data_IF_389082015368
#
_entry.id   IF_389082015368
#
_cell.length_a   1.000
_cell.length_b   1.000
_cell.length_c   1.000
_cell.angle_alpha   90.00
_cell.angle_beta   90.00
_cell.angle_gamma   90.00
#
_symmetry.space_group_name_H-M   'P 1'
#
loop_
_entity.id
_entity.type
_entity.pdbx_description
1 polymer ?
#
# COMPACT_ATOMS: atom_id res chain seq x y z
N UNK A 1 -19.68 -11.20 -24.25
CA UNK A 1 -19.50 -10.46 -23.20
C UNK A 1 -18.48 -9.02 -23.58
N UNK A 2 -18.63 -7.86 -23.00
CA UNK A 2 -17.65 -6.48 -23.05
C UNK A 2 -16.25 -7.34 -22.96
N UNK A 3 -15.40 -6.97 -23.84
CA UNK A 3 -13.80 -7.28 -23.70
C UNK A 3 -13.54 -6.80 -22.32
N UNK A 4 -12.71 -7.43 -21.09
CA UNK A 4 -12.32 -6.73 -19.91
C UNK A 4 -10.95 -6.67 -20.39
N UNK A 5 -10.68 -5.23 -20.03
CA UNK A 5 -9.25 -4.78 -20.23
C UNK A 5 -8.12 -3.89 -19.13
N UNK A 6 -8.82 -3.68 -17.98
CA UNK A 6 -8.36 -3.94 -16.92
C UNK A 6 -9.52 -4.65 -15.55
N UNK A 7 -8.80 -4.96 -14.73
CA UNK A 7 -9.43 -4.95 -12.99
C UNK A 7 -8.79 -4.74 -11.69
N UNK A 8 -9.44 -4.12 -11.46
CA UNK A 8 -9.16 -3.29 -9.83
C UNK A 8 -9.34 -3.91 -8.49
N UNK A 9 -8.69 -3.90 -7.86
CA UNK A 9 -9.20 -4.70 -6.89
C UNK A 9 -9.15 -3.76 -5.20
N UNK A 10 -10.70 -3.86 -4.63
CA UNK A 10 -10.87 -3.01 -4.23
C UNK A 10 -10.51 -3.37 -2.47
N UNK A 11 -10.42 -2.60 -1.70
CA UNK A 11 -10.08 -3.30 0.01
C UNK A 11 -11.32 -3.52 0.45
N UNK A 12 -11.17 -4.04 1.53
CA UNK A 12 -12.79 -4.93 2.10
C UNK A 12 -13.34 -3.31 2.76
N UNK A 13 -14.57 -3.41 2.37
CA UNK A 13 -15.57 -2.40 2.72
C UNK A 13 -15.55 -0.41 1.81
N UNK A 14 -14.60 -0.98 0.91
CA UNK A 14 -13.74 0.27 0.11
C UNK A 14 -14.46 0.39 -1.42
N UNK A 15 -14.87 -0.50 -1.72
CA UNK A 15 -15.85 -0.74 -3.49
C UNK A 15 -16.54 0.92 -3.89
N UNK A 16 -16.99 1.19 -2.70
CA UNK A 16 -17.62 3.22 -3.29
C UNK A 16 -16.37 3.96 -3.34
N UNK A 17 -15.33 3.55 -2.28
CA UNK A 17 -14.40 4.32 -2.43
C UNK A 17 -13.44 4.56 -3.50
N UNK A 18 -13.10 3.42 -4.60
CA UNK A 18 -12.74 2.99 -5.31
C UNK A 18 -13.40 3.34 -6.57
N UNK A 19 -14.73 3.19 -6.52
CA UNK A 19 -15.94 3.45 -7.53
C UNK A 19 -15.46 4.85 -8.08
N UNK A 20 -15.42 6.24 -6.64
CA UNK A 20 -15.86 7.28 -7.11
C UNK A 20 -14.37 8.02 -7.58
N UNK A 21 -13.16 7.29 -6.99
CA UNK A 21 -11.75 7.37 -7.78
C UNK A 21 -11.61 7.17 -9.14
N UNK A 22 -12.19 6.03 -9.42
CA UNK A 22 -12.08 5.60 -10.96
C UNK A 22 -13.15 6.06 -11.72
N UNK A 23 -13.88 6.86 -11.38
CA UNK A 23 -15.01 7.66 -12.28
C UNK A 23 -14.52 9.17 -12.18
N UNK A 24 -13.71 9.14 -10.95
CA UNK A 24 -13.30 11.13 -11.27
C UNK A 24 -12.22 10.78 -12.22
N UNK A 25 -11.56 9.55 -12.22
CA UNK A 25 -10.33 9.16 -13.61
C UNK A 25 -10.67 9.08 -15.11
N UNK A 26 -12.14 8.92 -15.12
CA UNK A 26 -12.86 8.56 -15.93
C UNK A 26 -12.92 7.55 -16.47
N UNK A 27 -13.35 6.34 -15.89
CA UNK A 27 -13.33 4.83 -15.45
C UNK A 27 -14.62 4.90 -15.04
N UNK A 28 -15.61 4.04 -16.45
CA UNK A 28 -16.22 3.51 -15.88
C UNK A 28 -16.10 1.71 -15.96
N UNK A 29 -17.18 1.37 -14.63
CA UNK A 29 -17.16 0.20 -14.52
C UNK A 29 -18.06 -0.61 -15.16
N UNK A 30 -17.43 -1.73 -15.56
CA UNK A 30 -18.57 -2.62 -16.37
C UNK A 30 -19.80 -3.23 -15.40
N UNK A 31 -18.82 -4.02 -14.80
CA UNK A 31 -19.28 -4.80 -13.04
C UNK A 31 -18.21 -5.47 -12.45
N UNK A 32 -18.92 -5.12 -11.04
CA UNK A 32 -18.65 -5.89 -10.17
C UNK A 32 -18.61 -7.50 -10.29
N UNK A 33 -17.18 -8.01 -9.33
CA UNK A 33 -16.94 -9.68 -9.36
C UNK A 33 -16.37 -9.52 -7.80
N UNK A 34 -17.89 -9.49 -7.32
CA UNK A 34 -17.23 -9.16 -5.97
C UNK A 34 -16.33 -7.83 -5.05
N UNK A 35 -15.78 -7.44 -4.52
CA UNK A 35 -14.31 -6.82 -4.70
C UNK A 35 -13.77 -5.93 -6.37
N UNK A 36 -13.50 -6.63 -6.98
CA UNK A 36 -12.61 -6.76 -8.34
C UNK A 36 -13.79 -5.98 -9.33
N UNK A 37 -13.60 -4.88 -9.47
CA UNK A 37 -14.43 -4.05 -10.48
C UNK A 37 -13.24 -4.31 -11.94
N UNK A 38 -14.72 -4.47 -12.47
CA UNK A 38 -14.22 -5.06 -14.37
C UNK A 38 -14.60 -4.00 -14.87
N UNK A 39 -13.40 -3.61 -16.01
CA UNK A 39 -14.07 -2.55 -17.14
C UNK A 39 -13.15 -3.02 -18.47
N UNK A 40 -14.41 -2.22 -19.19
CA UNK A 40 -13.67 -2.51 -20.51
C UNK A 40 -12.75 -1.58 -21.13
N UNK A 41 -12.48 -0.32 -19.93
CA UNK A 41 -11.52 0.94 -20.41
C UNK A 41 -9.99 0.17 -20.17
N UNK A 42 -9.27 1.32 -20.79
CA UNK A 42 -7.56 1.00 -20.42
C UNK A 42 -7.30 1.09 -18.63
N UNK A 43 -5.93 0.56 -18.36
CA UNK A 43 -5.28 0.44 -17.03
C UNK A 43 -5.00 2.20 -16.51
N UNK A 44 -6.05 2.40 -15.37
CA UNK A 44 -5.67 4.04 -15.08
C UNK A 44 -4.90 3.41 -13.76
N UNK A 45 -3.82 3.96 -12.72
CA UNK A 45 -3.78 4.06 -11.78
C UNK A 45 -4.65 4.70 -10.75
N UNK A 46 -4.90 4.11 -9.60
CA UNK A 46 -5.93 4.44 -8.28
C UNK A 46 -5.06 4.17 -7.45
N UNK A 47 -4.55 5.32 -6.35
CA UNK A 47 -4.34 5.19 -5.32
C UNK A 47 -5.14 3.76 -4.49
N UNK A 48 -6.62 3.98 -4.57
CA UNK A 48 -7.14 3.10 -3.94
C UNK A 48 -7.46 1.74 -4.25
N UNK A 49 -6.47 1.02 -5.21
CA UNK A 49 -6.74 -0.22 -5.72
C UNK A 49 -5.66 -0.84 -4.94
N UNK A 50 -5.91 -2.02 -4.11
CA UNK A 50 -4.77 -3.29 -3.94
C UNK A 50 -4.14 -3.53 -5.02
N UNK A 51 -4.62 -4.26 -6.16
CA UNK A 51 -4.04 -4.59 -6.93
C UNK A 51 -4.70 -4.19 -8.00
N UNK A 52 -3.64 -4.12 -9.39
CA UNK A 52 -4.43 -4.14 -10.90
C UNK A 52 -3.93 -4.82 -12.09
N UNK A 53 -5.09 -5.70 -12.41
CA UNK A 53 -4.41 -6.64 -13.24
C UNK A 53 -4.90 -6.06 -14.96
N UNK A 54 -3.76 -6.29 -15.05
CA UNK A 54 -2.87 -5.82 -16.11
C UNK A 54 -3.27 -6.73 -18.19
N UNK A 55 -4.04 -6.12 -18.68
CA UNK A 55 -4.60 -6.87 -19.99
C UNK A 55 -5.12 -8.34 -19.57
N UNK A 56 -6.14 -8.50 -18.85
CA UNK A 56 -6.89 -9.79 -18.21
C UNK A 56 -7.16 -9.86 -19.34
N UNK A 57 -7.44 -11.45 -19.25
CA UNK A 57 -8.10 -12.43 -20.44
C UNK A 57 -8.85 -13.33 -20.05
N UNK A 58 -10.01 -14.01 -20.99
CA UNK A 58 -10.97 -14.73 -20.42
C UNK A 58 -11.27 -15.50 -21.37
N UNK A 59 -11.71 -16.95 -21.26
CA UNK A 59 -11.71 -17.83 -21.65
C UNK A 59 -12.75 -19.10 -20.69
N UNK A 60 -13.33 -19.53 -21.45
CA UNK A 60 -14.21 -20.69 -21.10
C UNK A 60 -13.50 -22.15 -20.88
N UNK A 61 -13.87 -22.57 -19.79
CA UNK A 61 -12.87 -23.46 -19.57
C UNK A 61 -14.15 -24.89 -18.98
N UNK A 62 -13.54 -26.40 -19.99
CA UNK A 62 -14.24 -27.41 -19.78
C UNK A 62 -14.09 -28.26 -18.77
N UNK A 63 -13.52 -27.43 -18.08
CA UNK A 63 -12.82 -28.68 -16.56
C UNK A 63 -11.61 -28.16 -15.87
N UNK A 64 -11.52 -28.18 -14.44
CA UNK A 64 -10.42 -27.80 -13.91
C UNK A 64 -8.94 -28.34 -14.51
N UNK A 65 -8.56 -29.05 -15.28
CA UNK A 65 -7.35 -29.57 -15.89
C UNK A 65 -7.57 -28.56 -16.78
N UNK A 66 -8.41 -28.33 -17.81
CA UNK A 66 -7.93 -27.45 -18.77
C UNK A 66 -7.91 -25.56 -18.38
N UNK A 67 -8.25 -25.72 -16.96
CA UNK A 67 -8.20 -24.30 -16.70
C UNK A 67 -6.80 -24.21 -16.05
N UNK A 68 -6.37 -25.05 -15.30
CA UNK A 68 -4.85 -25.46 -15.03
C UNK A 68 -3.83 -25.94 -15.72
N UNK A 69 -4.16 -25.80 -17.13
CA UNK A 69 -3.62 -25.98 -18.31
C UNK A 69 -3.04 -24.58 -19.17
N UNK A 70 -4.35 -23.95 -19.38
CA UNK A 70 -4.29 -22.23 -19.33
C UNK A 70 -3.22 -21.52 -18.45
N UNK A 71 -3.06 -22.14 -17.48
CA UNK A 71 -2.59 -20.71 -16.51
C UNK A 71 -1.39 -21.31 -16.58
N UNK A 72 -0.96 -22.18 -16.76
CA UNK A 72 0.78 -22.90 -16.72
C UNK A 72 1.04 -22.70 -17.86
N UNK A 73 0.54 -22.72 -19.20
CA UNK A 73 0.70 -22.65 -20.35
C UNK A 73 1.80 -20.80 -20.31
N UNK A 74 1.01 -20.02 -19.85
CA UNK A 74 1.24 -18.59 -19.83
C UNK A 74 2.60 -18.38 -18.35
N UNK A 75 2.35 -18.94 -17.34
CA UNK A 75 3.37 -18.93 -16.57
C UNK A 75 3.54 -19.56 -15.50
N UNK A 76 4.18 -19.46 -14.40
CA UNK A 76 4.44 -20.72 -13.34
C UNK A 76 3.19 -20.22 -11.87
N UNK A 77 3.58 -18.98 -11.77
CA UNK A 77 2.94 -18.40 -10.16
C UNK A 77 1.55 -17.16 -10.56
N UNK A 78 0.74 -17.65 -9.63
CA UNK A 78 -0.72 -17.12 -10.08
C UNK A 78 -1.00 -17.40 -8.47
N UNK A 79 -2.17 -15.82 -8.03
CA UNK A 79 -2.29 -15.93 -7.08
C UNK A 79 -3.91 -15.89 -7.24
N UNK A 80 -4.57 -16.66 -6.91
CA UNK A 80 -6.49 -16.57 -6.73
C UNK A 80 -6.98 -15.79 -5.79
N UNK A 81 -7.45 -15.11 -6.77
CA UNK A 81 -9.12 -14.00 -5.96
C UNK A 81 -10.23 -14.95 -6.62
N UNK A 82 -10.92 -15.42 -5.06
CA UNK A 82 -11.82 -16.04 -5.11
C UNK A 82 -12.96 -15.49 -4.08
N UNK A 83 -14.53 -15.17 -4.70
CA UNK A 83 -15.50 -15.42 -3.76
C UNK A 83 -16.34 -15.92 -3.67
N UNK A 84 -16.69 -16.86 -5.37
CA UNK A 84 -17.46 -18.23 -5.39
C UNK A 84 -16.72 -19.22 -5.86
N UNK A 85 -17.22 -20.47 -6.30
CA UNK A 85 -16.90 -21.59 -6.79
C UNK A 85 -15.79 -22.24 -6.04
N UNK A 86 -15.85 -21.67 -4.61
CA UNK A 86 -14.45 -22.41 -3.69
C UNK A 86 -13.70 -23.39 -3.97
N UNK A 87 -14.48 -24.64 -3.96
CA UNK A 87 -14.31 -26.15 -4.31
C UNK A 87 -13.67 -26.22 -5.68
N UNK A 88 -14.02 -25.64 -6.37
CA UNK A 88 -13.53 -25.57 -7.86
C UNK A 88 -12.37 -25.02 -7.67
N UNK A 89 -12.09 -23.56 -7.16
CA UNK A 89 -11.08 -23.06 -7.28
C UNK A 89 -9.93 -23.63 -6.67
N UNK A 90 -10.27 -24.33 -5.34
CA UNK A 90 -8.75 -24.96 -4.80
C UNK A 90 -8.49 -26.15 -5.83
N UNK A 91 -9.68 -26.95 -5.97
CA UNK A 91 -9.08 -28.12 -6.96
C UNK A 91 -8.08 -27.66 -8.12
N UNK A 92 -8.76 -26.20 -8.81
CA UNK A 92 -7.31 -25.79 -9.72
C UNK A 92 -6.38 -25.64 -9.32
N UNK A 93 -6.40 -24.52 -7.87
CA UNK A 93 -5.14 -23.88 -7.51
C UNK A 93 -4.58 -25.51 -6.83
N UNK A 94 -4.85 -26.27 -6.55
CA UNK A 94 -4.24 -27.50 -5.93
C UNK A 94 -3.16 -28.51 -7.39
N UNK A 95 -3.88 -27.71 -8.73
CA UNK A 95 -3.25 -28.35 -10.27
C UNK A 95 -2.09 -27.05 -10.22
N UNK A 96 -1.82 -25.95 -10.24
CA UNK A 96 -0.72 -25.45 -9.98
C UNK A 96 0.23 -25.32 -9.28
N UNK A 97 1.36 -25.05 -9.86
CA UNK A 97 2.49 -25.23 -9.19
C UNK A 97 2.16 -24.05 -7.83
N UNK A 98 3.00 -24.43 -6.75
CA UNK A 98 2.32 -23.71 -4.95
C UNK A 98 2.95 -22.22 -5.97
N UNK A 99 2.39 -21.20 -5.24
CA UNK A 99 2.99 -19.87 -4.16
C UNK A 99 3.54 -20.26 -3.40
N UNK A 100 4.67 -19.68 -2.79
CA UNK A 100 5.05 -19.60 -1.68
C UNK A 100 4.61 -18.13 -1.03
N UNK A 101 3.32 -18.28 -0.39
CA UNK A 101 3.28 -17.10 -0.01
C UNK A 101 3.01 -17.22 1.47
N UNK A 102 3.92 -17.32 2.35
CA UNK A 102 4.61 -18.01 4.03
C UNK A 102 4.26 -16.01 3.94
N UNK A 103 3.41 -15.72 5.59
CA UNK A 103 3.51 -14.80 6.21
C UNK A 103 5.49 -13.88 6.11
N UNK A 104 5.30 -13.12 5.83
CA UNK A 104 6.67 -12.14 6.15
C UNK A 104 7.13 -11.54 7.34
N UNK A 105 8.35 -11.66 7.53
CA UNK A 105 9.00 -11.39 8.89
C UNK A 105 9.48 -10.34 8.34
N UNK A 106 9.41 -9.21 8.93
CA UNK A 106 9.67 -7.46 8.47
C UNK A 106 11.19 -7.11 9.59
N UNK A 107 12.21 -6.93 9.02
CA UNK A 107 12.16 -6.35 7.63
C UNK A 107 12.53 -7.32 6.62
N UNK A 108 11.65 -6.78 5.58
CA UNK A 108 12.14 -7.99 4.06
C UNK A 108 11.66 -7.32 2.74
N UNK A 109 12.59 -7.30 1.67
CA UNK A 109 11.88 -7.09 -0.12
C UNK A 109 10.83 -7.48 -0.13
N UNK A 110 10.04 -6.60 -1.01
CA UNK A 110 9.06 -7.45 -1.58
C UNK A 110 9.56 -8.67 -2.35
N UNK A 111 8.76 -9.68 -2.93
CA UNK A 111 8.52 -10.97 -3.66
C UNK A 111 8.94 -10.20 -4.93
N UNK A 112 10.24 -10.32 -5.84
CA UNK A 112 10.31 -10.25 -7.20
C UNK A 112 9.86 -11.14 -8.05
N UNK A 113 9.27 -12.74 -7.56
CA UNK A 113 9.36 -13.43 -8.67
C UNK A 113 7.59 -12.69 -9.33
N UNK A 114 7.93 -13.07 -10.61
CA UNK A 114 6.33 -12.81 -11.33
C UNK A 114 5.31 -13.44 -10.49
N UNK A 115 3.96 -12.83 -10.78
CA UNK A 115 2.77 -13.09 -10.06
C UNK A 115 1.63 -12.87 -10.99
N UNK A 116 1.30 -13.74 -11.38
CA UNK A 116 -0.26 -13.18 -12.10
C UNK A 116 -1.71 -13.16 -10.73
N UNK A 117 -2.44 -12.83 -11.39
CA UNK A 117 -4.15 -13.05 -10.53
C UNK A 117 -4.64 -13.76 -11.30
N UNK A 118 -6.26 -14.84 -11.11
CA UNK A 118 -6.70 -15.25 -11.74
C UNK A 118 -8.40 -14.95 -10.82
N UNK A 119 -9.18 -15.53 -11.34
CA UNK A 119 -10.58 -16.03 -10.40
C UNK A 119 -11.87 -16.81 -11.63
N UNK A 120 -12.36 -17.48 -11.21
CA UNK A 120 -13.58 -17.81 -11.80
C UNK A 120 -14.85 -16.58 -12.02
N UNK A 121 -15.48 -16.32 -12.69
CA UNK A 121 -16.40 -15.24 -13.01
C UNK A 121 -17.85 -16.06 -13.11
N UNK A 122 -17.95 -17.37 -13.59
CA UNK A 122 -18.88 -18.48 -13.16
C UNK A 122 -18.16 -19.99 -13.24
N UNK A 123 -18.80 -21.02 -13.27
CA UNK A 123 -18.40 -22.31 -13.47
C UNK A 123 -17.35 -22.66 -14.42
N UNK A 124 -17.93 -21.79 -15.95
CA UNK A 124 -17.27 -22.06 -16.81
C UNK A 124 -16.35 -21.25 -17.60
N UNK A 125 -16.07 -19.79 -17.30
CA UNK A 125 -15.89 -18.72 -17.08
C UNK A 125 -14.37 -18.38 -16.05
N UNK A 126 -13.25 -18.38 -17.11
CA UNK A 126 -12.04 -18.21 -16.10
C UNK A 126 -11.39 -16.85 -16.55
N UNK A 127 -11.38 -15.80 -15.67
CA UNK A 127 -10.45 -15.23 -15.92
C UNK A 127 -8.42 -15.07 -15.00
N UNK A 128 -8.01 -14.01 -15.61
CA UNK A 128 -6.67 -14.14 -15.82
C UNK A 128 -5.87 -12.81 -16.32
N UNK A 129 -5.16 -12.36 -15.37
CA UNK A 129 -4.17 -11.51 -15.68
C UNK A 129 -2.90 -12.05 -15.22
N UNK A 130 -1.76 -12.09 -16.17
CA UNK A 130 -0.59 -12.39 -16.18
C UNK A 130 0.14 -11.71 -15.48
N UNK A 131 -0.19 -10.13 -15.71
CA UNK A 131 0.67 -8.96 -14.75
C UNK A 131 -0.23 -8.23 -14.46
N UNK A 132 0.38 -7.64 -13.29
CA UNK A 132 -0.57 -7.04 -12.15
C UNK A 132 0.91 -5.95 -11.45
N UNK A 133 -0.11 -4.93 -11.06
CA UNK A 133 1.10 -3.92 -10.24
C UNK A 133 1.40 -4.27 -9.13
N UNK A 134 0.49 -4.99 -8.07
CA UNK A 134 1.16 -5.97 -7.08
C UNK A 134 2.13 -7.02 -6.81
N UNK A 135 3.47 -7.31 -6.42
CA UNK A 135 3.57 -8.24 -6.23
C UNK A 135 3.15 -9.61 -5.10
N UNK A 136 2.10 -8.67 -4.10
CA UNK A 136 1.71 -9.67 -3.37
C UNK A 136 -0.04 -10.48 -3.47
N UNK A 137 -0.17 -11.34 -2.84
CA UNK A 137 -1.32 -12.26 -3.36
C UNK A 137 -2.22 -10.87 -2.68
N UNK A 138 -3.18 -11.19 -4.22
CA UNK A 138 -4.19 -9.57 -3.78
C UNK A 138 -4.14 -8.63 -3.34
N UNK A 139 -3.31 -8.11 -3.51
CA UNK A 139 -2.25 -6.87 -3.28
C UNK A 139 -1.81 -6.36 -1.72
N UNK A 140 -1.82 -7.59 -0.90
CA UNK A 140 -2.10 -7.02 0.26
C UNK A 140 -1.03 -8.47 0.74
N UNK A 141 0.02 -7.89 1.51
CA UNK A 141 0.76 -8.38 2.29
C UNK A 141 0.33 -9.01 3.49
N UNK A 142 1.09 -10.38 4.47
CA UNK A 142 0.68 -10.69 5.13
C UNK A 142 2.03 -10.78 5.78
N UNK A 143 1.87 -10.37 7.37
CA UNK A 143 3.45 -10.03 8.48
C UNK A 143 2.94 -11.36 9.34
N UNK A 144 4.57 -12.09 9.80
CA UNK A 144 3.83 -12.23 11.26
C UNK A 144 4.27 -11.30 12.28
N UNK A 145 3.03 -11.25 12.60
CA UNK A 145 2.63 -9.99 14.06
C UNK A 145 3.29 -10.43 15.07
N UNK A 146 3.76 -9.20 15.71
CA UNK A 146 3.75 -9.10 17.31
C UNK A 146 2.95 -8.63 17.79
N UNK A 147 2.30 -9.39 18.66
CA UNK A 147 0.60 -8.77 19.02
C UNK A 147 1.07 -8.65 20.56
N UNK A 148 2.19 -8.29 21.24
CA UNK A 148 2.65 -8.08 22.75
C UNK A 148 3.90 -6.84 23.08
N UNK A 149 4.38 -7.27 22.06
CA UNK A 149 5.68 -5.83 22.36
C UNK A 149 4.84 -4.44 22.03
N UNK A 150 4.05 -4.37 20.72
CA UNK A 150 3.92 -2.67 20.31
C UNK A 150 2.45 -2.46 21.38
N UNK A 151 2.38 -0.95 21.61
CA UNK A 151 1.60 -0.36 22.27
C UNK A 151 0.12 -0.35 21.10
N UNK A 152 0.07 -0.99 20.20
CA UNK A 152 -0.82 -0.65 19.01
C UNK A 152 -0.60 -1.50 17.79
N UNK A 153 -1.72 -2.20 16.62
CA UNK A 153 -1.25 -2.55 15.25
C UNK A 153 -0.71 -1.63 14.57
N UNK A 154 -0.80 -0.35 14.81
CA UNK A 154 -0.51 0.66 13.67
C UNK A 154 0.65 0.46 13.15
N UNK A 155 1.58 -0.14 13.73
CA UNK A 155 3.00 -0.80 13.31
C UNK A 155 3.18 -1.66 11.83
N UNK A 156 1.71 -2.45 11.52
CA UNK A 156 1.59 -2.57 10.23
C UNK A 156 1.51 -2.15 9.33
N UNK A 157 0.84 -0.65 8.81
CA UNK A 157 1.06 0.14 8.36
C UNK A 157 2.85 0.77 7.90
N UNK A 158 3.81 0.57 9.10
CA UNK A 158 4.94 0.87 8.70
C UNK A 158 6.00 0.15 7.98
N UNK A 159 5.71 -1.54 8.81
CA UNK A 159 6.10 -2.70 8.02
C UNK A 159 5.81 -3.05 6.37
N UNK A 160 4.34 -2.50 6.19
CA UNK A 160 4.07 -2.70 4.76
C UNK A 160 4.59 -1.37 3.87
N UNK A 161 4.55 -0.18 4.42
CA UNK A 161 5.37 0.70 3.67
C UNK A 161 6.42 0.54 3.58
N UNK A 162 7.31 0.42 4.46
CA UNK A 162 8.73 -0.35 4.51
C UNK A 162 8.70 -1.33 3.37
N UNK A 163 8.11 -1.85 3.42
CA UNK A 163 7.92 -3.43 2.49
C UNK A 163 7.88 -3.22 0.91
N UNK A 164 7.12 -2.42 1.11
CA UNK A 164 6.47 -2.02 -0.51
C UNK A 164 7.60 -1.01 -1.04
N UNK A 165 8.29 -0.17 -0.10
CA UNK A 165 9.56 1.06 -0.93
C UNK A 165 10.55 -0.19 -0.85
N UNK A 166 10.74 -1.55 -0.35
CA UNK A 166 12.14 -1.87 -0.45
C UNK A 166 13.29 -1.37 0.33
N UNK A 167 12.71 -0.44 1.41
CA UNK A 167 13.68 0.34 2.19
C UNK A 167 12.74 0.64 3.46
N UNK A 168 13.72 0.81 4.34
CA UNK A 168 13.84 1.02 5.65
C UNK A 168 14.94 1.69 6.46
N UNK A 169 14.21 2.50 7.68
CA UNK A 169 15.22 2.87 8.53
C UNK A 169 16.73 2.21 8.74
N UNK A 170 17.63 2.27 8.44
CA UNK A 170 18.78 1.91 8.83
C UNK A 170 19.82 2.10 10.34
N UNK A 171 19.85 1.42 11.32
CA UNK A 171 20.98 1.82 12.62
C UNK A 171 21.33 3.04 12.50
N UNK A 172 22.24 3.53 11.52
CA UNK A 172 22.68 4.83 11.59
C UNK A 172 21.90 6.05 10.90
N UNK A 173 20.56 5.85 10.31
CA UNK A 173 19.46 6.70 10.12
C UNK A 173 18.99 7.30 11.36
N UNK A 174 18.90 8.48 10.89
CA UNK A 174 17.65 9.31 11.93
C UNK A 174 16.79 9.66 11.60
N UNK A 175 15.53 9.55 12.86
CA UNK A 175 14.36 9.42 12.25
C UNK A 175 13.54 10.53 13.22
N UNK A 176 12.09 11.03 12.60
CA UNK A 176 10.86 11.85 13.48
C UNK A 176 9.81 10.58 13.34
N UNK A 177 9.13 10.92 14.27
CA UNK A 177 8.04 9.60 14.24
C UNK A 177 7.22 11.04 14.44
N UNK A 178 6.04 11.62 13.64
CA UNK A 178 5.64 12.93 14.27
C UNK A 178 3.58 12.33 14.48
N UNK A 179 3.43 12.76 15.81
CA UNK A 179 2.49 12.27 16.40
C UNK A 179 2.37 11.10 16.79
N UNK A 180 3.41 10.53 17.36
CA UNK A 180 3.56 9.38 17.73
C UNK A 180 2.98 8.68 18.36
N UNK A 181 2.42 8.92 19.38
CA UNK A 181 1.46 8.06 20.79
C UNK A 181 0.32 7.30 20.24
N UNK A 182 0.24 5.70 20.74
CA UNK A 182 0.99 5.63 21.73
C UNK A 182 2.57 5.13 21.51
N UNK A 183 2.87 4.79 20.17
CA UNK A 183 4.63 4.99 19.84
C UNK A 183 4.38 3.46 19.22
N UNK A 184 3.49 2.99 18.46
CA UNK A 184 3.12 1.96 17.17
C UNK A 184 4.14 2.09 16.59
N UNK A 185 4.37 3.11 15.32
CA UNK A 185 5.30 3.90 14.59
C UNK A 185 6.70 3.99 15.10
N UNK A 186 6.88 4.38 15.81
CA UNK A 186 7.98 4.64 17.06
C UNK A 186 8.77 2.95 17.66
N UNK A 187 7.89 2.57 17.75
CA UNK A 187 8.28 0.98 18.64
C UNK A 187 8.98 -0.11 17.09
N UNK A 188 8.34 0.35 15.90
CA UNK A 188 8.51 -0.21 15.04
C UNK A 188 10.01 0.47 14.47
N UNK A 189 10.07 1.76 13.59
CA UNK A 189 11.48 1.94 13.89
C UNK A 189 12.67 1.83 14.93
N UNK A 190 12.12 1.87 16.51
CA UNK A 190 13.36 1.18 17.23
C UNK A 190 13.97 0.18 16.85
N UNK A 191 13.25 -0.98 16.80
CA UNK A 191 13.13 -2.09 16.97
C UNK A 191 14.29 -2.86 15.28
N UNK A 192 14.41 -1.47 14.72
CA UNK A 192 15.57 -1.65 13.44
C UNK A 192 16.77 -1.15 14.11
N UNK A 193 16.91 -0.70 14.94
CA UNK A 193 17.93 -0.04 15.55
C UNK A 193 18.56 1.37 14.93
N UNK A 194 17.43 1.82 14.35
CA UNK A 194 17.72 3.46 14.27
C UNK A 194 17.39 4.43 14.97
N UNK A 195 17.96 5.89 15.15
CA UNK A 195 17.28 6.72 16.06
C UNK A 195 16.64 7.36 15.90
N UNK A 196 15.36 7.50 16.90
CA UNK A 196 13.83 7.84 16.47
C UNK A 196 13.74 8.76 17.26
N UNK A 197 13.54 10.35 17.51
CA UNK A 197 12.76 10.98 18.05
C UNK A 197 11.00 11.47 17.61
N UNK A 198 10.64 10.95 18.45
CA UNK A 198 9.08 10.85 18.44
C UNK A 198 8.64 12.11 19.47
N UNK A 199 7.66 12.59 18.58
CA UNK A 199 6.94 14.12 19.14
C UNK A 199 5.35 13.88 19.02
N UNK A 200 5.12 14.32 20.51
CA UNK A 200 4.01 13.99 20.74
C UNK A 200 3.08 14.88 21.41
N UNK A 201 1.87 15.46 22.17
CA UNK A 201 1.44 16.13 23.16
C UNK A 201 0.98 15.38 24.26
N UNK A 202 0.95 14.02 24.11
CA UNK A 202 0.86 12.90 25.22
C UNK A 202 2.05 12.05 25.14
N UNK A 203 2.42 11.69 26.09
CA UNK A 203 3.72 11.08 26.47
C UNK A 203 2.88 9.53 25.74
N UNK A 204 4.35 8.84 24.87
CA UNK A 204 4.38 7.56 24.75
C UNK A 204 4.26 6.71 25.74
N UNK A 205 4.20 5.33 25.15
CA UNK A 205 3.75 4.04 26.13
C UNK A 205 5.35 4.02 26.64
N UNK A 206 5.02 3.58 28.05
CA UNK A 206 6.43 3.80 29.00
C UNK A 206 7.09 2.56 28.34
N UNK A 207 7.01 1.61 27.68
CA UNK A 207 7.86 0.70 27.20
C UNK A 207 8.17 1.14 25.87
N UNK A 208 8.01 1.50 25.33
CA UNK A 208 8.39 2.07 23.91
C UNK A 208 9.41 3.59 24.48
N UNK A 209 8.92 4.34 25.66
CA UNK A 209 10.11 5.29 25.76
C UNK A 209 11.19 4.81 26.19
N UNK A 210 11.40 3.55 26.97
CA UNK A 210 12.70 2.89 27.15
C UNK A 210 13.14 2.18 26.18
N UNK A 211 12.96 1.92 25.22
CA UNK A 211 13.71 1.28 24.04
C UNK A 211 14.95 1.81 23.70
N UNK A 212 16.25 1.39 23.55
CA UNK A 212 17.33 2.20 22.98
C UNK A 212 16.90 3.07 21.71
N UNK A 213 17.67 3.64 21.66
CA UNK A 213 17.63 5.26 20.59
C UNK A 213 15.96 5.44 19.93
N UNK A 214 15.05 5.91 21.48
CA UNK A 214 14.24 6.13 21.13
C UNK A 214 14.38 7.64 22.39
N UNK A 215 13.92 8.24 21.62
CA UNK A 215 14.00 9.99 22.19
C UNK A 215 12.25 10.55 22.22
N UNK A 216 12.20 11.22 23.21
CA UNK A 216 10.44 11.60 23.24
C UNK A 216 11.05 13.41 23.39
N UNK A 217 9.91 14.31 22.39
CA UNK A 217 9.23 15.37 22.80
C UNK A 217 8.58 15.87 22.70
N UNK A 218 7.96 16.52 23.62
CA UNK A 218 6.54 17.02 24.33
C UNK A 218 6.32 18.40 23.26
N UNK A 219 5.77 17.53 21.91
CA UNK A 219 5.19 19.49 20.93
C UNK A 219 4.15 18.48 19.98
N UNK A 220 3.67 19.51 19.28
CA UNK A 220 2.59 19.39 18.22
C UNK A 220 3.13 19.23 17.25
N UNK A 221 3.06 18.17 16.35
CA UNK A 221 3.35 17.90 15.27
C UNK A 221 3.34 19.06 14.12
N UNK A 222 2.65 19.91 14.26
CA UNK A 222 1.76 20.73 13.19
C UNK A 222 2.40 22.33 13.90
N UNK A 223 3.28 22.71 14.94
CA UNK A 223 3.57 23.21 15.74
C UNK A 223 5.36 23.48 15.47
N UNK A 224 5.46 22.37 14.80
CA UNK A 224 7.10 22.34 14.68
C UNK A 224 7.52 23.12 13.47
N UNK A 225 9.03 23.93 13.36
CA UNK A 225 9.41 24.47 12.84
C UNK A 225 10.65 23.16 11.79
N UNK A 226 10.26 22.97 10.77
CA UNK A 226 11.48 21.56 9.93
C UNK A 226 12.80 22.34 9.76
N UNK A 227 12.65 23.66 9.72
CA UNK A 227 14.03 24.36 9.11
C UNK A 227 15.01 24.88 10.43
N UNK A 228 14.09 25.00 11.59
CA UNK A 228 14.65 24.90 13.08
C UNK A 228 14.98 23.48 13.74
N UNK A 229 15.07 22.35 13.30
CA UNK A 229 15.13 21.22 13.76
C UNK A 229 16.24 20.73 12.97
N UNK A 230 17.08 19.59 13.35
CA UNK A 230 18.08 18.63 12.59
C UNK A 230 17.70 17.82 11.30
N UNK A 231 18.37 18.34 10.44
CA UNK A 231 18.08 17.32 9.40
C UNK A 231 17.58 15.71 9.78
N UNK A 232 17.44 14.64 9.29
CA UNK A 232 16.94 13.58 9.51
C UNK A 232 16.90 12.96 8.09
N UNK A 233 17.19 11.46 8.28
CA UNK A 233 16.99 10.48 7.20
C UNK A 233 15.84 10.42 6.52
N UNK A 234 14.65 9.97 7.62
CA UNK A 234 13.43 9.76 7.61
C UNK A 234 12.07 10.88 8.32
N UNK A 235 11.23 11.19 7.86
CA UNK A 235 9.85 11.61 8.42
C UNK A 235 9.19 11.03 8.28
N UNK A 236 8.35 10.00 9.55
CA UNK A 236 7.53 9.62 9.49
C UNK A 236 5.84 10.77 10.28
N UNK A 237 4.70 9.54 9.81
CA UNK A 237 3.07 10.15 10.55
C UNK A 237 2.28 9.33 10.57
N UNK A 238 1.69 8.94 11.74
CA UNK A 238 0.09 8.36 11.39
C UNK A 238 -0.76 8.90 11.61
N UNK A 239 -0.69 10.44 11.86
CA UNK A 239 -1.50 11.24 12.82
C UNK A 239 -2.93 11.18 12.21
N UNK A 240 -3.81 11.35 13.36
CA UNK A 240 -4.96 11.91 12.65
C UNK A 240 -5.43 13.11 12.41
N UNK A 241 -5.31 14.25 11.60
CA UNK A 241 -5.96 15.45 11.04
C UNK A 241 -6.76 15.61 9.84
N UNK A 242 -7.22 16.62 9.26
CA UNK A 242 -7.76 17.26 8.01
C UNK A 242 -6.70 16.76 7.29
N UNK A 243 -6.74 16.34 5.92
CA UNK A 243 -5.93 16.07 4.63
C UNK A 243 -5.11 17.04 4.13
N UNK A 244 -6.01 18.45 4.05
CA UNK A 244 -5.26 19.78 3.76
C UNK A 244 -3.96 20.27 5.14
N UNK A 245 -3.81 19.60 6.08
CA UNK A 245 -3.38 20.19 7.11
C UNK A 245 -2.13 19.27 6.88
N UNK A 246 -2.53 17.81 6.75
CA UNK A 246 -1.40 16.91 6.54
C UNK A 246 -0.18 17.20 5.08
N UNK A 247 -1.22 18.04 4.14
CA UNK A 247 -0.36 18.48 2.74
C UNK A 247 0.12 19.54 3.45
N UNK A 248 0.05 20.85 3.92
CA UNK A 248 1.00 21.45 4.07
C UNK A 248 1.99 21.21 5.30
N UNK A 249 1.69 19.97 6.13
CA UNK A 249 2.65 19.31 7.15
C UNK A 249 4.04 19.09 6.10
N UNK A 250 3.24 18.08 4.95
CA UNK A 250 4.43 17.53 4.24
C UNK A 250 4.96 18.53 3.66
N UNK A 251 4.50 19.30 2.36
CA UNK A 251 4.92 20.26 1.99
C UNK A 251 6.08 20.73 2.98
N UNK A 252 5.94 22.10 3.51
CA UNK A 252 6.54 22.24 4.80
C UNK A 252 7.78 21.31 4.92
N UNK A 253 8.05 19.99 5.35
CA UNK A 253 9.06 19.40 5.71
C UNK A 253 9.56 19.41 4.39
N UNK A 254 9.38 18.91 3.16
CA UNK A 254 9.71 18.78 2.44
C UNK A 254 10.78 19.78 1.68
N UNK A 255 9.98 21.60 1.59
CA UNK A 255 10.90 22.81 1.67
C UNK A 255 11.64 22.41 2.29
N UNK A 256 11.65 22.82 4.05
CA UNK A 256 12.46 22.57 4.56
C UNK A 256 14.32 21.99 3.79
N UNK A 257 14.20 20.81 3.24
CA UNK A 257 15.14 20.08 3.20
C UNK A 257 15.84 19.33 4.15
N UNK A 258 15.18 19.53 5.17
CA UNK A 258 15.63 18.69 6.50
C UNK A 258 15.55 17.21 6.52
N UNK A 259 14.39 16.76 5.30
CA UNK A 259 14.47 14.93 5.37
C UNK A 259 14.67 14.84 3.95
N UNK A 260 15.12 13.60 3.76
CA UNK A 260 15.24 12.58 2.27
C UNK A 260 14.37 11.77 2.13
N UNK A 261 13.33 11.44 2.94
CA UNK A 261 11.91 10.35 2.72
C UNK A 261 11.03 10.40 3.86
N UNK A 262 9.90 10.58 3.36
CA UNK A 262 8.61 10.74 4.02
C UNK A 262 7.94 9.57 4.10
N UNK A 263 7.21 9.53 4.94
CA UNK A 263 6.04 7.90 4.78
C UNK A 263 4.69 8.39 5.80
N UNK A 264 3.97 8.81 5.32
CA UNK A 264 2.97 9.61 6.82
C UNK A 264 1.39 9.08 5.25
N UNK A 265 0.41 8.45 6.74
CA UNK A 265 -0.93 8.45 6.10
C UNK A 265 -2.02 9.83 6.19
N UNK A 266 -2.94 9.80 5.10
CA UNK A 266 -3.46 10.28 5.01
C UNK A 266 -5.05 10.32 4.82
N UNK A 267 -5.81 10.61 5.75
CA UNK A 267 -7.29 10.08 6.94
C UNK A 267 -7.83 10.70 5.81
N UNK A 268 -9.11 10.40 5.24
CA UNK A 268 -10.43 10.95 4.99
C UNK A 268 -11.63 10.52 5.94
N UNK A 269 -12.34 11.72 6.55
CA UNK A 269 -13.53 11.74 6.97
C UNK A 269 -14.58 12.41 6.12
N UNK A 270 -15.71 11.06 6.41
CA UNK A 270 -17.05 10.93 5.21
C UNK A 270 -16.46 10.72 3.41
N UNK A 271 -16.64 11.65 2.63
CA UNK A 271 -16.23 11.35 1.17
C UNK A 271 -15.00 11.40 0.92
N UNK A 272 -14.26 10.69 0.25
CA UNK A 272 -12.47 10.70 -0.41
C UNK A 272 -13.01 12.73 -1.25
N UNK A 273 -12.08 13.04 -0.70
CA UNK A 273 -11.46 14.65 -1.26
C UNK A 273 -10.57 14.10 -2.04
N UNK A 274 -10.71 14.28 -3.50
CA UNK A 274 -10.07 13.52 -4.54
C UNK A 274 -9.44 15.15 -5.13
N UNK A 275 -9.98 15.91 -4.67
CA UNK A 275 -8.63 17.25 -5.11
C UNK A 275 -7.20 17.56 -3.65
N UNK A 276 -7.39 16.93 -3.19
CA UNK A 276 -6.59 16.61 -2.14
C UNK A 276 -5.73 15.57 -2.58
N UNK A 277 -6.51 14.35 -3.08
CA UNK A 277 -5.50 12.99 -3.43
C UNK A 277 -4.60 13.71 -4.46
N UNK A 278 -5.52 14.49 -5.96
CA UNK A 278 -4.73 14.87 -7.17
C UNK A 278 -3.41 15.82 -6.23
N UNK A 279 -3.55 16.54 -5.34
CA UNK A 279 -2.49 17.68 -4.61
C UNK A 279 -1.27 16.40 -4.05
N UNK A 280 -1.49 15.73 -3.71
CA UNK A 280 -0.53 14.76 -3.02
C UNK A 280 0.12 13.86 -4.31
N UNK A 281 -0.46 13.56 -5.18
CA UNK A 281 -0.10 13.18 -6.58
C UNK A 281 0.74 13.68 -7.50
N UNK A 282 0.48 15.11 -7.16
CA UNK A 282 1.30 16.16 -7.61
C UNK A 282 2.39 16.32 -7.33
N UNK A 283 3.04 16.22 -5.71
CA UNK A 283 4.35 16.47 -5.03
C UNK A 283 4.67 15.67 -6.19
N UNK A 284 6.47 16.13 -6.75
CA UNK A 284 7.48 15.28 -7.50
C UNK A 284 7.75 14.31 -6.30
N UNK A 285 8.58 13.14 -6.98
CA UNK A 285 8.84 12.23 -5.89
C UNK A 285 8.01 11.19 -5.38
N UNK A 286 6.50 12.26 -5.19
CA UNK A 286 5.58 11.81 -4.09
C UNK A 286 4.56 10.11 -4.86
N UNK A 287 4.43 9.80 -4.09
CA UNK A 287 3.01 8.58 -4.18
C UNK A 287 2.30 8.22 -3.20
N UNK A 288 0.90 8.21 -3.66
CA UNK A 288 -0.11 7.78 -2.89
C UNK A 288 -0.39 6.14 -3.08
N UNK A 289 -0.65 5.01 -1.56
CA UNK A 289 -1.30 3.93 -1.88
C UNK A 289 -1.91 3.70 -1.12
N UNK A 290 -2.99 2.85 -1.15
CA UNK A 290 -3.83 2.49 0.01
C UNK A 290 -3.04 0.71 0.26
N UNK A 291 -2.97 0.42 1.83
CA UNK A 291 -1.97 0.00 1.98
C UNK A 291 -3.05 -1.15 2.81
N UNK A 292 -2.92 -2.49 2.79
CA UNK A 292 -4.12 -3.61 3.22
C UNK A 292 -4.16 -3.22 4.86
N UNK A 293 -3.08 -2.70 5.48
CA UNK A 293 -3.56 -2.17 6.91
C UNK A 293 -3.93 -1.09 6.85
N UNK A 294 -4.35 -0.12 5.70
CA UNK A 294 -5.49 0.81 6.07
C UNK A 294 -6.63 0.67 5.98
N UNK A 295 -7.32 1.99 6.37
CA UNK A 295 -8.72 1.82 6.74
C UNK A 295 -8.98 2.88 5.53
N UNK A 296 -10.00 3.93 5.85
CA UNK A 296 -10.19 4.81 4.81
C UNK A 296 -9.27 5.35 4.61
N UNK A 297 -7.93 5.99 4.81
CA UNK A 297 -7.03 6.30 4.32
C UNK A 297 -6.02 5.91 3.08
N UNK A 298 -5.03 6.95 2.93
CA UNK A 298 -3.99 6.62 1.96
C UNK A 298 -2.74 6.79 2.73
N UNK A 299 -1.73 6.32 2.13
CA UNK A 299 -0.48 6.38 2.93
C UNK A 299 0.69 6.87 1.77
N UNK A 300 0.97 8.15 2.02
CA UNK A 300 1.89 8.94 1.13
C UNK A 300 3.57 8.54 1.22
N UNK A 301 4.44 8.38 0.27
CA UNK A 301 5.36 8.20 -0.20
C UNK A 301 6.00 9.19 -0.55
N UNK A 302 7.05 9.83 -0.17
CA UNK A 302 8.14 10.73 -1.00
C UNK A 302 9.89 10.40 -0.32
N UNK A 303 10.36 10.83 -1.65
CA UNK A 303 11.83 10.43 -1.41
C UNK A 303 13.05 11.08 -2.45
N UNK A 304 13.42 12.29 -1.82
CA UNK A 304 14.42 13.39 -2.18
C UNK A 304 14.93 13.16 -3.64
N UNK A 305 15.37 11.89 -3.99
CA UNK A 305 16.56 11.39 -5.12
C UNK A 305 15.24 11.12 -6.12
N UNK A 306 14.19 10.66 -5.71
CA UNK A 306 13.09 10.58 -7.06
C UNK A 306 12.41 11.58 -7.08
N UNK A 307 12.19 12.58 -6.32
CA UNK A 307 11.85 14.04 -6.41
C UNK A 307 12.43 14.89 -7.11
N UNK A 308 13.95 14.63 -7.30
CA UNK A 308 15.51 15.68 -7.83
C UNK A 308 14.95 14.85 -9.47
N UNK A 309 14.36 13.43 -9.58
CA UNK A 309 15.14 12.49 -10.62
C UNK A 309 13.42 12.46 -11.80
N UNK A 310 12.43 13.31 -11.11
CA UNK A 310 10.66 13.14 -11.25
C UNK A 310 10.84 11.89 -11.74
N UNK A 311 10.45 11.24 -10.83
CA UNK A 311 10.01 9.76 -10.82
C UNK A 311 9.37 9.27 -9.81
N UNK A 312 8.15 8.61 -9.53
CA UNK A 312 7.41 8.24 -8.77
C UNK A 312 8.18 7.86 -7.49
N UNK A 313 8.53 7.39 -6.28
CA UNK A 313 8.70 6.99 -5.03
C UNK A 313 8.34 5.18 -4.98
N UNK A 314 6.96 4.83 -5.76
CA UNK A 314 6.73 3.69 -5.44
C UNK A 314 6.82 3.38 -6.78
N UNK A 315 7.23 1.78 -7.34
CA UNK A 315 7.09 1.22 -8.77
C UNK A 315 5.38 1.06 -8.99
N UNK A 316 5.11 1.01 -10.05
CA UNK A 316 4.04 0.68 -10.77
C UNK A 316 2.33 1.92 -9.95
N UNK A 317 3.24 2.78 -9.81
CA UNK A 317 2.23 4.04 -10.04
C UNK A 317 2.41 4.82 -11.24
N UNK A 318 3.03 4.57 -12.24
CA UNK A 318 3.54 5.26 -13.64
C UNK A 318 2.02 4.70 -14.33
N UNK A 319 0.97 3.98 -13.96
CA UNK A 319 0.48 3.93 -15.20
C UNK A 319 -0.31 4.72 -16.15
N UNK A 320 0.38 5.15 -17.22
CA UNK A 320 -0.15 5.95 -18.18
C UNK A 320 -1.60 6.19 -18.04
N UNK A 321 -2.06 7.33 -18.02
CA UNK A 321 -3.73 7.97 -18.71
C UNK A 321 -3.43 7.89 -19.92
#
# INVERSE_FOLDING_TARGET
MSTIRTAWLAADGLTSVLEADLAWRGVTIDRWHGRLALSSSKPVYSPWALDIWLDPQVTEITSIRNAADTLRAIQRNWSLYTIDHFRRTALITDKLPPVKAAPLVFPTLPPTSPLGAWTLLDTNTLLFSARKTSPFVNGAPQFVENRTGPPSRAYLKLWEACTRLGRWPTPEERCYDLGATPGGWTWAIANLGAQVTAFDRAPLDPKVAAMPGVSFQQASAFGLEPEKLPAVDWMFSDIIAYPQRLLRLTQNWIASGNTDNIVLTVKFQGETDHEIVAAFEAIPGGSLAHLAHNKHELTFFWNKTAAAENRPTLAGTNLTQ
#
